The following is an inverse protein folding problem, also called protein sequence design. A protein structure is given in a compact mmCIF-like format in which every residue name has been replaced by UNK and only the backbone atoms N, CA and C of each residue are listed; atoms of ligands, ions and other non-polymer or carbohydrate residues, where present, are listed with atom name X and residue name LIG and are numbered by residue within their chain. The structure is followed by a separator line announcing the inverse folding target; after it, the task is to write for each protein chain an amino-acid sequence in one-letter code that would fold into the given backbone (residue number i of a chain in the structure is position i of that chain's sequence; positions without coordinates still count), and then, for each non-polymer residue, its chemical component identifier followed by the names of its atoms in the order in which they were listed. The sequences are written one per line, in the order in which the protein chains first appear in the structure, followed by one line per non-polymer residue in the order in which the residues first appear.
data_IF_184423990601
#
_entry.id   IF_184423990601
#
_cell.length_a   1.000
_cell.length_b   1.000
_cell.length_c   1.000
_cell.angle_alpha   90.00
_cell.angle_beta   90.00
_cell.angle_gamma   90.00
#
_symmetry.space_group_name_H-M   'P 1'
#
loop_
_entity.id
_entity.type
_entity.pdbx_description
1 polymer ?
#
# COMPACT_ATOMS: atom_id res chain seq x y z
N UNK A 1 4.34 23.15 7.17
CA UNK A 1 4.69 22.00 7.51
C UNK A 1 3.64 21.60 5.98
N UNK A 2 4.76 20.74 5.41
CA UNK A 2 3.93 19.92 4.30
C UNK A 2 3.24 18.28 5.13
N UNK A 3 2.76 17.92 4.37
CA UNK A 3 1.81 16.57 4.47
C UNK A 3 1.87 15.86 3.22
N UNK A 4 2.43 14.33 3.55
CA UNK A 4 2.01 13.31 2.72
C UNK A 4 0.47 12.10 3.12
N UNK A 5 -0.13 11.80 2.03
CA UNK A 5 -0.72 11.02 2.66
C UNK A 5 -0.53 9.50 1.78
N UNK A 6 -0.72 8.00 2.48
CA UNK A 6 -0.45 7.16 1.60
C UNK A 6 -1.60 6.29 2.04
N UNK A 7 -1.90 5.33 0.91
CA UNK A 7 -2.97 3.84 1.05
C UNK A 7 -2.22 3.25 2.15
N UNK A 8 -2.84 2.38 2.47
CA UNK A 8 -2.63 1.65 4.10
C UNK A 8 -3.53 0.58 3.77
N UNK A 9 -3.24 -0.79 3.51
CA UNK A 9 -4.37 -1.77 3.50
C UNK A 9 -4.04 -2.49 5.42
N UNK A 10 -5.24 -3.00 5.73
CA UNK A 10 -5.60 -3.69 6.96
C UNK A 10 -6.28 -4.74 6.64
N UNK A 11 -6.10 -5.96 7.22
CA UNK A 11 -5.94 -7.12 6.95
C UNK A 11 -6.08 -7.97 8.79
N UNK A 12 -7.72 -8.66 8.57
CA UNK A 12 -7.65 -9.56 9.70
C UNK A 12 -7.53 -10.74 9.89
N UNK A 13 -6.93 -11.60 9.99
CA UNK A 13 -6.34 -13.18 10.05
C UNK A 13 -7.25 -13.31 11.38
N UNK A 14 -8.68 -14.33 11.06
CA UNK A 14 -9.11 -14.65 12.00
C UNK A 14 -8.47 -15.98 12.50
N UNK A 15 -7.73 -16.65 11.92
CA UNK A 15 -7.42 -18.00 12.15
C UNK A 15 -5.98 -17.65 13.49
N UNK A 16 -5.00 -16.62 12.97
CA UNK A 16 -4.27 -16.10 13.91
C UNK A 16 -4.45 -14.99 14.93
N UNK A 17 -5.61 -14.91 15.14
CA UNK A 17 -6.29 -13.76 15.97
C UNK A 17 -5.42 -12.10 15.87
N UNK A 18 -5.01 -11.75 14.93
CA UNK A 18 -4.00 -10.65 14.91
C UNK A 18 -4.72 -9.85 13.14
N UNK A 19 -4.25 -8.26 13.39
CA UNK A 19 -4.40 -7.83 12.17
C UNK A 19 -3.01 -7.46 11.50
N UNK A 20 -2.53 -7.58 10.65
CA UNK A 20 -1.45 -6.94 9.73
C UNK A 20 -1.74 -6.04 8.73
N UNK A 21 -0.89 -5.19 8.47
CA UNK A 21 -1.13 -3.66 7.86
C UNK A 21 0.13 -3.59 7.02
N UNK A 22 -0.12 -3.31 5.86
CA UNK A 22 0.76 -3.06 4.34
C UNK A 22 0.69 -2.00 4.10
N UNK A 23 1.72 -1.16 4.18
CA UNK A 23 1.61 0.14 3.51
C UNK A 23 3.11 0.14 2.14
N UNK A 24 1.86 -0.22 1.00
CA UNK A 24 2.70 -0.12 -0.36
C UNK A 24 3.99 0.57 -0.25
N UNK A 25 4.36 1.70 -0.22
CA UNK A 25 5.15 2.67 -0.57
C UNK A 25 6.29 2.31 0.01
N UNK A 26 6.51 1.73 1.18
CA UNK A 26 7.37 1.58 1.76
C UNK A 26 7.75 0.12 2.07
N UNK A 27 6.69 -0.78 1.53
CA UNK A 27 6.78 -2.23 1.71
C UNK A 27 7.21 -2.55 2.53
N UNK A 28 6.37 -2.38 3.72
CA UNK A 28 6.40 -2.33 5.59
C UNK A 28 4.85 -3.69 5.69
N UNK A 29 5.47 -4.46 6.41
CA UNK A 29 4.50 -4.87 7.16
C UNK A 29 4.36 -4.68 8.20
N UNK A 30 2.90 -4.38 8.73
CA UNK A 30 3.00 -4.17 10.36
C UNK A 30 1.72 -5.31 11.22
N UNK A 31 2.44 -6.05 12.01
CA UNK A 31 1.78 -6.84 12.62
C UNK A 31 1.24 -6.59 13.73
N UNK A 32 -0.19 -6.75 14.46
CA UNK A 32 -0.45 -6.37 16.18
C UNK A 32 -1.92 -7.27 16.26
N UNK A 33 -2.40 -7.40 17.37
CA UNK A 33 -3.93 -8.00 17.90
C UNK A 33 -4.91 -7.45 17.34
N UNK A 34 -4.87 -6.25 17.34
CA UNK A 34 -6.17 -5.27 17.49
C UNK A 34 -6.18 -4.07 16.29
N UNK A 35 -6.73 -4.02 15.38
CA UNK A 35 -6.93 -2.77 14.10
C UNK A 35 -6.75 -1.75 14.67
N UNK A 36 -7.41 -1.11 15.89
CA UNK A 36 -6.47 0.17 16.54
C UNK A 36 -5.10 -0.05 16.81
N UNK A 37 -4.45 -0.85 17.45
CA UNK A 37 -3.28 -1.14 17.87
C UNK A 37 -2.41 -1.00 16.63
N UNK A 38 -2.54 -1.51 15.63
CA UNK A 38 -1.66 -1.76 14.30
C UNK A 38 -2.25 -0.67 13.46
N UNK A 39 -2.77 0.45 13.53
CA UNK A 39 -3.01 1.72 12.84
C UNK A 39 -2.52 2.32 13.63
N UNK A 40 -2.75 2.64 15.27
CA UNK A 40 -1.87 3.42 16.12
C UNK A 40 0.06 3.20 15.64
N UNK A 41 0.09 1.73 15.17
CA UNK A 41 1.38 2.42 14.92
C UNK A 41 2.49 1.93 13.30
N UNK A 42 1.31 1.74 12.72
CA UNK A 42 1.28 2.39 10.98
C UNK A 42 1.29 3.89 11.44
N UNK A 43 0.82 4.70 11.68
CA UNK A 43 1.12 5.98 12.18
C UNK A 43 2.63 6.09 12.90
N UNK A 44 2.88 5.55 13.88
CA UNK A 44 4.08 5.93 14.65
C UNK A 44 5.27 5.47 13.57
N UNK A 45 5.39 4.21 13.21
CA UNK A 45 6.57 3.27 12.11
C UNK A 45 6.79 4.52 10.85
N UNK A 46 5.31 5.08 10.01
CA UNK A 46 5.21 6.11 8.85
C UNK A 46 6.24 7.26 9.38
N UNK A 47 5.67 8.10 10.52
CA UNK A 47 6.37 8.99 11.28
C UNK A 47 7.60 8.62 11.42
N UNK A 48 8.27 8.15 11.88
CA UNK A 48 9.60 7.82 11.97
C UNK A 48 10.39 7.34 10.54
N UNK A 49 10.25 6.96 9.74
CA UNK A 49 10.53 6.27 8.54
C UNK A 49 10.54 7.81 7.33
N UNK A 50 9.48 8.69 7.30
CA UNK A 50 9.49 9.58 7.06
C UNK A 50 10.64 10.91 7.30
N UNK A 51 10.39 11.12 8.76
CA UNK A 51 11.32 11.88 9.51
C UNK A 51 12.83 11.19 9.04
N UNK A 52 13.03 10.28 9.42
CA UNK A 52 14.25 9.44 8.61
C UNK A 52 15.17 9.87 6.99
N UNK A 53 14.02 9.76 6.53
CA UNK A 53 14.04 9.75 4.88
C UNK A 53 14.72 11.56 4.81
N UNK A 54 13.88 12.38 5.36
CA UNK A 54 13.71 13.75 5.57
C UNK A 54 15.07 14.39 6.30
N UNK A 55 15.70 14.00 7.04
CA UNK A 55 16.41 14.09 8.04
C UNK A 55 18.07 13.82 7.50
N UNK A 56 17.82 12.84 6.63
CA UNK A 56 18.82 12.21 5.37
C UNK A 56 19.04 12.93 4.16
N UNK A 57 18.14 14.16 4.02
CA UNK A 57 18.15 14.62 2.66
C UNK A 57 17.67 13.34 1.74
N UNK A 58 17.26 12.41 1.52
CA UNK A 58 16.64 11.58 0.82
C UNK A 58 15.51 11.87 0.23
N UNK A 59 14.83 11.69 -0.88
CA UNK A 59 13.44 12.23 -1.13
C UNK A 59 12.36 11.27 -0.92
N UNK A 60 11.08 11.82 0.32
CA UNK A 60 9.87 11.09 0.32
C UNK A 60 9.07 11.10 -0.49
N UNK A 61 8.69 9.36 -1.09
CA UNK A 61 8.47 8.81 -1.93
C UNK A 61 6.97 9.77 -2.07
N UNK A 62 6.16 10.08 -2.89
CA UNK A 62 5.02 9.96 -3.24
C UNK A 62 3.94 8.40 -3.65
N UNK A 63 2.81 8.95 -3.03
CA UNK A 63 1.75 7.88 -3.07
C UNK A 63 1.15 7.80 -4.41
N UNK A 64 1.97 6.22 -5.16
CA UNK A 64 1.09 6.20 -6.15
C UNK A 64 0.29 4.73 -6.03
N UNK A 65 0.00 4.91 -4.71
CA UNK A 65 -1.09 3.33 -4.83
C UNK A 65 -2.40 4.39 -5.12
N UNK A 66 -3.44 2.99 -5.67
CA UNK A 66 -4.77 3.16 -6.13
C UNK A 66 -5.36 2.33 -6.23
N UNK A 67 -6.85 2.72 -5.74
CA UNK A 67 -7.94 1.14 -5.08
C UNK A 67 -9.01 1.65 -6.33
N UNK A 68 -9.29 0.29 -6.38
CA UNK A 68 -10.57 -0.35 -7.51
C UNK A 68 -11.18 -1.10 -6.60
N UNK A 69 -12.71 -1.38 -6.92
CA UNK A 69 -13.45 -2.53 -6.43
C UNK A 69 -13.53 -3.12 -7.59
N UNK A 70 -13.47 -4.37 -7.71
CA UNK A 70 -13.97 -5.66 -8.54
C UNK A 70 -15.59 -6.37 -8.26
N UNK A 71 -16.31 -6.21 -9.40
CA UNK A 71 -17.72 -7.10 -8.89
C UNK A 71 -17.87 -7.88 -9.85
N UNK A 72 -17.55 -8.98 -8.97
CA UNK A 72 -17.75 -10.52 -9.96
C UNK A 72 -18.30 -11.20 -9.09
N UNK A 73 -19.60 -12.22 -9.91
CA UNK A 73 -20.47 -13.03 -8.84
C UNK A 73 -20.95 -12.53 -7.76
N UNK A 74 -20.94 -11.03 -8.41
CA UNK A 74 -21.79 -10.47 -6.83
C UNK A 74 -21.34 -10.25 -5.53
N UNK A 75 -20.25 -10.58 -5.68
CA UNK A 75 -18.48 -10.47 -4.72
C UNK A 75 -18.51 -8.83 -4.95
N UNK A 76 -17.58 -8.38 -4.52
CA UNK A 76 -17.16 -7.18 -4.07
C UNK A 76 -15.41 -7.17 -3.26
N UNK A 77 -14.68 -7.23 -4.64
CA UNK A 77 -13.13 -7.35 -4.18
C UNK A 77 -12.10 -5.70 -4.43
N UNK A 78 -12.13 -5.30 -3.15
CA UNK A 78 -10.90 -4.15 -3.37
C UNK A 78 -9.78 -4.89 -3.64
N UNK A 79 -9.30 -4.08 -4.79
CA UNK A 79 -7.99 -4.05 -5.40
C UNK A 79 -7.17 -3.02 -4.72
N UNK A 80 -5.87 -3.71 -4.63
CA UNK A 80 -4.71 -2.73 -4.43
C UNK A 80 -3.43 -2.26 -5.73
N UNK A 81 -3.70 -1.24 -6.50
CA UNK A 81 -2.82 -1.26 -7.47
C UNK A 81 -1.69 -0.25 -6.93
N UNK A 82 0.01 -0.70 -7.48
CA UNK A 82 1.02 0.18 -7.34
C UNK A 82 1.67 0.21 -8.40
N UNK A 83 2.24 1.50 -8.35
CA UNK A 83 2.93 1.38 -9.94
C UNK A 83 4.48 2.68 -9.30
N UNK A 84 5.34 1.45 -8.82
CA UNK A 84 6.78 1.89 -8.47
C UNK A 84 7.56 3.15 -9.82
N UNK A 85 7.28 4.44 -9.09
CA UNK A 85 8.04 5.23 -10.09
C UNK A 85 9.06 5.25 -10.94
N UNK A 86 10.57 4.12 -10.41
CA UNK A 86 11.61 4.34 -11.14
C UNK A 86 11.72 2.83 -12.41
N UNK A 87 10.62 1.82 -11.65
CA UNK A 87 10.25 0.77 -12.28
C UNK A 87 9.39 0.39 -13.32
N UNK A 88 9.52 -0.15 -14.58
CA UNK A 88 8.55 -0.25 -15.66
C UNK A 88 7.90 -1.62 -15.17
N UNK A 89 7.19 -2.03 -13.80
CA UNK A 89 6.51 -3.03 -13.35
C UNK A 89 5.52 -2.46 -12.60
N UNK A 90 4.35 -2.71 -12.77
CA UNK A 90 3.33 -2.31 -12.14
C UNK A 90 2.68 -3.74 -10.55
N UNK A 91 2.00 -3.71 -9.84
CA UNK A 91 1.54 -4.72 -9.13
C UNK A 91 0.12 -4.54 -8.30
N UNK A 92 -0.17 -5.60 -8.02
CA UNK A 92 -1.83 -5.52 -7.35
C UNK A 92 -1.38 -6.12 -6.52
N UNK A 93 -2.70 -5.99 -5.92
CA UNK A 93 -2.91 -7.21 -3.87
C UNK A 93 -3.89 -7.36 -3.95
N UNK A 94 -4.67 -8.31 -3.97
CA UNK A 94 -6.09 -8.86 -4.25
C UNK A 94 -5.90 -9.23 -2.10
N UNK A 95 -6.33 -8.01 -1.34
CA UNK A 95 -7.19 -8.70 0.13
C UNK A 95 -7.68 -9.90 0.18
N UNK A 96 -8.76 -10.29 -0.50
CA UNK A 96 -9.48 -11.46 0.25
C UNK A 96 -8.90 -12.51 -0.09
N UNK A 97 -7.78 -12.75 -0.65
CA UNK A 97 -7.46 -14.01 -1.48
C UNK A 97 -5.99 -13.82 -0.95
N UNK A 98 -5.13 -12.82 -0.01
CA UNK A 98 -3.84 -12.57 0.00
C UNK A 98 -2.94 -12.60 -1.40
N UNK A 99 -3.24 -12.48 -2.37
CA UNK A 99 -2.40 -12.62 -4.35
C UNK A 99 -1.97 -11.06 -4.48
N UNK A 100 -0.61 -11.36 -4.75
CA UNK A 100 0.02 -10.58 -5.64
C UNK A 100 -0.01 -10.80 -6.72
N UNK A 101 -0.42 -9.30 -7.84
CA UNK A 101 0.21 -9.67 -9.30
C UNK A 101 0.58 -8.89 -10.00
N UNK A 102 1.76 -9.05 -10.66
CA UNK A 102 2.60 -7.91 -11.12
C UNK A 102 2.47 -8.27 -12.68
N UNK A 103 3.12 -6.89 -13.66
CA UNK A 103 3.34 -6.79 -14.40
C UNK A 103 3.39 -5.81 -15.50
N UNK A 104 3.71 -6.05 -16.73
CA UNK A 104 5.06 -4.61 -17.41
C UNK A 104 3.87 -3.41 -17.30
N UNK A 105 2.79 -3.67 -17.74
CA UNK A 105 1.95 -2.44 -17.76
C UNK A 105 0.74 -2.41 -16.86
N UNK A 106 0.28 -1.38 -16.31
CA UNK A 106 -1.05 -0.97 -15.40
C UNK A 106 -2.27 -2.18 -16.45
N UNK A 107 -2.43 -2.14 -17.55
CA UNK A 107 -3.36 -3.22 -18.26
C UNK A 107 -3.38 -4.32 -18.11
N UNK A 108 -2.10 -4.54 -18.21
CA UNK A 108 -1.37 -6.00 -18.04
C UNK A 108 -1.90 -6.35 -16.71
N UNK A 109 -1.52 -5.99 -15.74
CA UNK A 109 -1.93 -6.30 -14.01
C UNK A 109 -3.23 -5.95 -13.63
N UNK A 110 -4.41 -5.23 -14.39
CA UNK A 110 -5.88 -5.48 -15.03
C UNK A 110 -6.18 -6.40 -15.27
N UNK A 111 -5.85 -6.93 -15.96
CA UNK A 111 -6.49 -7.96 -16.93
C UNK A 111 -5.68 -9.67 -16.17
N UNK A 112 -4.40 -9.12 -15.74
CA UNK A 112 -3.94 -10.52 -14.93
C UNK A 112 -5.38 -10.57 -13.40
N UNK A 113 -5.20 -9.34 -12.80
CA UNK A 113 -6.05 -9.62 -11.73
C UNK A 113 -7.47 -10.39 -11.69
N UNK A 114 -7.96 -9.57 -13.01
CA UNK A 114 -9.76 -9.86 -13.26
C UNK A 114 -9.88 -11.96 -13.40
N UNK A 115 -8.67 -12.03 -14.48
CA UNK A 115 -8.64 -13.89 -14.46
C UNK A 115 -8.36 -14.46 -13.32
N UNK A 116 -7.13 -14.01 -12.95
CA UNK A 116 -7.02 -14.88 -11.42
C UNK A 116 -8.70 -14.79 -10.18
N UNK A 117 -8.89 -13.29 -10.14
CA UNK A 117 -10.02 -13.58 -9.67
C UNK A 117 -11.57 -14.74 -9.98
N UNK A 118 -11.58 -14.51 -11.13
CA UNK A 118 -12.39 -15.05 -11.90
C UNK A 118 -12.31 -16.68 -11.44
N UNK A 119 -10.78 -16.91 -12.04
CA UNK A 119 -10.38 -18.34 -11.57
C UNK A 119 -10.87 -18.94 -9.82
N UNK A 120 -9.93 -18.10 -9.39
CA UNK A 120 -10.67 -18.63 -7.34
C UNK A 120 -11.45 -18.48 -6.87
N UNK A 121 -12.49 -17.69 -7.93
CA UNK A 121 -14.04 -17.57 -7.55
C UNK A 121 -14.26 -19.00 -8.17
N UNK A 122 -14.60 -19.71 -9.34
CA UNK A 122 -14.89 -20.34 -9.92
C UNK A 122 -14.43 -21.98 -9.04
N UNK A 123 -12.88 -21.97 -8.57
CA UNK A 123 -12.25 -23.06 -8.06
C UNK A 123 -12.99 -22.79 -6.28
N UNK A 124 -13.61 -22.23 -5.78
CA UNK A 124 -14.47 -22.39 -4.69
C UNK A 124 -15.42 -22.62 -5.04
N UNK A 125 -16.45 -22.19 -5.32
CA UNK A 125 -17.21 -22.25 -5.88
C UNK A 125 -17.57 -24.18 -6.15
N UNK A 126 -16.93 -24.92 -7.27
CA UNK A 126 -16.79 -25.99 -7.19
C UNK A 126 -16.27 -26.68 -6.23
N UNK A 127 -15.28 -26.56 -5.24
CA UNK A 127 -14.62 -27.12 -4.05
C UNK A 127 -15.67 -26.86 -3.09
N UNK A 128 -16.67 -26.03 -3.15
CA UNK A 128 -17.57 -25.37 -2.18
C UNK A 128 -16.90 -24.89 -1.03
N UNK A 129 -15.75 -24.25 -1.30
CA UNK A 129 -15.22 -23.42 -0.51
C UNK A 129 -16.12 -21.96 -0.44
N UNK A 130 -16.35 -21.23 0.79
CA UNK A 130 -16.85 -19.90 0.44
C UNK A 130 -15.03 -18.96 0.39
N UNK A 131 -15.74 -18.02 -0.60
CA UNK A 131 -14.93 -16.74 -0.46
C UNK A 131 -14.24 -16.27 1.08
N UNK A 132 -13.18 -16.00 1.34
CA UNK A 132 -12.73 -15.60 2.77
C UNK A 132 -13.38 -14.41 3.24
N UNK A 133 -14.35 -14.29 4.51
CA UNK A 133 -14.82 -13.12 5.01
C UNK A 133 -13.83 -12.84 6.40
N UNK A 134 -12.53 -12.57 5.64
CA UNK A 134 -11.62 -11.75 6.50
C UNK A 134 -11.78 -10.12 6.75
N UNK A 135 -11.32 -9.39 8.12
CA UNK A 135 -11.49 -7.90 7.42
C UNK A 135 -10.24 -7.40 7.03
N UNK A 136 -11.16 -6.57 5.97
CA UNK A 136 -10.20 -6.08 4.81
C UNK A 136 -10.37 -4.26 5.32
N UNK A 137 -9.56 -3.59 5.84
CA UNK A 137 -10.15 -1.86 5.58
C UNK A 137 -8.88 -1.32 4.83
N UNK A 138 -9.30 -0.22 3.75
CA UNK A 138 -8.11 0.36 2.88
C UNK A 138 -8.54 2.00 3.62
N UNK A 139 -7.25 2.59 4.25
CA UNK A 139 -7.51 3.97 4.72
C UNK A 139 -5.81 4.54 3.72
N UNK A 140 -6.52 5.93 3.86
CA UNK A 140 -5.31 7.15 3.94
C UNK A 140 -4.76 7.31 5.07
N UNK A 141 -3.38 7.09 5.23
CA UNK A 141 -2.95 7.50 6.85
C UNK A 141 -1.91 8.91 6.18
N UNK A 142 -2.18 9.51 6.82
CA UNK A 142 -1.30 11.14 6.73
C UNK A 142 -0.57 11.68 7.66
N UNK A 143 0.46 11.56 7.42
CA UNK A 143 1.68 12.25 7.91
C UNK A 143 2.29 13.80 7.55
N UNK A 144 2.51 14.46 8.42
CA UNK A 144 3.11 15.21 8.91
C UNK A 144 4.51 15.64 8.98
N UNK A 145 5.33 16.32 8.40
CA UNK A 145 6.65 16.62 8.44
C UNK A 145 7.35 17.75 7.91
N UNK A 146 8.64 18.21 8.88
CA UNK A 146 8.61 19.43 8.32
C UNK A 146 9.64 19.66 7.11
N UNK A 147 9.62 20.04 5.79
CA UNK A 147 10.65 20.11 4.82
C UNK A 147 11.80 21.06 5.37
N UNK A 148 12.93 20.70 5.50
CA UNK A 148 14.62 20.99 5.54
C UNK A 148 14.41 21.53 3.82
N UNK A 149 14.39 22.82 4.05
CA UNK A 149 14.89 23.54 3.21
C UNK A 149 16.64 23.25 2.95
N UNK A 150 17.29 22.99 2.04
CA UNK A 150 18.70 23.06 2.56
C UNK A 150 19.62 24.75 1.97
N UNK A 151 19.77 24.93 3.10
CA UNK A 151 20.17 26.39 2.44
C UNK A 151 21.21 26.31 1.54
N UNK A 152 20.78 27.01 0.47
CA UNK A 152 21.90 27.30 -0.69
C UNK A 152 23.06 28.48 0.10
N UNK A 153 23.95 28.10 0.53
CA UNK A 153 24.91 29.16 0.25
C UNK A 153 25.52 29.71 -0.97
N UNK A 154 24.97 30.50 -0.91
CA UNK A 154 25.11 32.00 -2.31
C UNK A 154 26.72 31.93 -1.90
N UNK A 155 27.75 31.39 -2.36
CA UNK A 155 29.41 31.94 -2.56
C UNK A 155 29.14 32.72 -3.95
N UNK A 156 29.04 34.15 -3.31
CA UNK A 156 29.75 34.98 -3.75
C UNK A 156 30.55 35.06 -4.42
N UNK A 157 30.94 34.44 -5.62
CA UNK A 157 32.35 34.68 -6.24
C UNK A 157 32.39 36.13 -6.42
N UNK A 158 33.47 36.51 -5.53
CA UNK A 158 34.30 37.60 -5.85
C UNK A 158 35.31 37.59 -7.13
N UNK A 159 35.18 37.88 -8.29
CA UNK A 159 36.11 37.75 -9.05
C UNK A 159 37.15 38.79 -9.06
N UNK A 160 38.46 39.16 -8.72
CA UNK A 160 39.60 40.02 -8.61
C UNK A 160 40.48 40.21 -9.97
#
# INVERSE_FOLDING_TARGET
MSRVSYLVIYEGDRAASNVAAYVPILDLEIIGDTYEEVRYLVQEIMNQEITSLAASGLLIPEDNAKTETIVIAGGKFPILYETNGSMSHHKAYIPDFRIQVQGLSFEDVQQKVRILLQEEINTRRESNNPVPQDFVQIERVTIAHRVIHPSVQSKTLQIS
#
